data_IF_313843754650
#
_entry.id   IF_313843754650
#
_cell.length_a   1.000
_cell.length_b   1.000
_cell.length_c   1.000
_cell.angle_alpha   90.00
_cell.angle_beta   90.00
_cell.angle_gamma   90.00
#
_symmetry.space_group_name_H-M   'P 1'
#
loop_
_entity.id
_entity.type
_entity.pdbx_description
1 polymer ?
#
# COMPACT_ATOMS: atom_id res chain seq x y z
N UNK A 1 8.73 -15.13 -8.35
CA UNK A 1 8.48 -16.82 -8.51
C UNK A 1 7.28 -17.02 -8.84
N UNK A 2 7.76 -17.96 -10.05
CA UNK A 2 6.66 -18.77 -10.29
C UNK A 2 6.85 -19.68 -11.88
N UNK A 3 8.38 -20.31 -11.65
CA UNK A 3 9.24 -20.94 -12.55
C UNK A 3 8.48 -22.04 -13.05
N UNK A 4 7.50 -22.11 -14.00
CA UNK A 4 6.69 -23.17 -14.47
C UNK A 4 5.33 -23.02 -14.47
N UNK A 5 4.51 -22.55 -13.35
CA UNK A 5 3.30 -23.19 -12.69
C UNK A 5 2.18 -22.10 -13.39
N UNK A 6 0.89 -22.49 -13.62
CA UNK A 6 0.17 -21.45 -14.34
C UNK A 6 0.03 -19.91 -13.23
N UNK A 7 -0.58 -18.60 -13.80
CA UNK A 7 -0.49 -17.62 -12.88
C UNK A 7 0.37 -16.15 -13.32
N UNK A 8 0.20 -15.04 -12.37
CA UNK A 8 1.23 -14.08 -12.82
C UNK A 8 2.46 -14.29 -12.75
N UNK A 9 3.47 -13.54 -13.52
CA UNK A 9 4.84 -13.59 -12.93
C UNK A 9 5.09 -12.49 -11.86
N UNK A 10 5.50 -13.47 -10.92
CA UNK A 10 5.64 -12.61 -9.75
C UNK A 10 7.37 -12.33 -9.63
N UNK A 11 7.95 -10.89 -9.37
CA UNK A 11 8.87 -10.46 -9.29
C UNK A 11 9.25 -9.84 -7.63
N UNK A 12 10.27 -10.17 -7.30
CA UNK A 12 10.91 -9.61 -5.93
C UNK A 12 11.87 -8.88 -5.93
N UNK A 13 11.81 -7.54 -5.36
CA UNK A 13 12.98 -6.49 -5.86
C UNK A 13 13.41 -6.31 -4.48
N UNK A 14 14.81 -6.27 -4.05
CA UNK A 14 15.24 -5.97 -2.55
C UNK A 14 16.21 -4.88 -3.01
N UNK A 15 16.66 -4.20 -1.63
CA UNK A 15 17.41 -3.03 -1.74
C UNK A 15 18.33 -3.94 -0.44
N UNK A 16 19.59 -3.67 -0.76
CA UNK A 16 21.11 -4.22 -0.11
C UNK A 16 21.65 -2.55 0.16
N UNK A 17 21.25 -1.96 1.34
CA UNK A 17 22.08 -1.01 1.96
C UNK A 17 21.26 0.11 2.82
N UNK A 18 21.76 1.10 3.62
CA UNK A 18 20.73 2.23 4.19
C UNK A 18 20.65 3.67 3.66
N UNK A 19 19.01 3.89 4.42
CA UNK A 19 18.88 5.35 4.10
C UNK A 19 18.22 5.74 5.14
N UNK A 20 17.72 6.70 5.42
CA UNK A 20 16.61 7.15 6.47
C UNK A 20 15.54 6.61 6.47
N UNK A 21 14.85 5.82 5.50
CA UNK A 21 13.36 5.38 4.90
C UNK A 21 13.51 3.67 5.13
N UNK A 22 14.54 3.18 4.45
CA UNK A 22 15.20 1.76 4.95
C UNK A 22 15.15 1.72 6.47
N UNK A 23 14.29 1.01 7.06
CA UNK A 23 14.58 -0.04 8.18
C UNK A 23 15.03 -1.20 7.93
N UNK A 24 16.07 -1.81 8.64
CA UNK A 24 16.25 -2.98 8.15
C UNK A 24 15.51 -4.24 8.32
N UNK A 25 15.44 -5.56 7.39
CA UNK A 25 14.37 -6.01 7.37
C UNK A 25 15.39 -7.47 8.40
N UNK A 26 14.78 -8.19 9.52
CA UNK A 26 15.14 -9.03 10.30
C UNK A 26 14.76 -10.40 10.35
N UNK A 27 13.32 -10.56 9.47
CA UNK A 27 12.75 -12.07 9.62
C UNK A 27 11.78 -11.70 8.42
N UNK A 28 11.64 -12.76 7.63
CA UNK A 28 10.65 -13.25 6.81
C UNK A 28 9.50 -14.00 7.28
N UNK A 29 8.29 -14.11 6.87
CA UNK A 29 7.40 -14.99 7.06
C UNK A 29 6.35 -15.12 5.16
N UNK A 30 5.84 -16.27 5.34
CA UNK A 30 4.68 -16.17 4.57
C UNK A 30 3.37 -16.79 4.84
N UNK A 31 2.15 -15.80 5.04
CA UNK A 31 0.72 -16.40 5.11
C UNK A 31 0.31 -17.47 3.86
N UNK A 32 0.01 -18.55 4.11
CA UNK A 32 -1.26 -19.38 3.35
C UNK A 32 -2.30 -19.84 3.38
N UNK A 33 -3.24 -18.49 4.88
CA UNK A 33 -4.91 -18.57 4.59
C UNK A 33 -4.62 -17.47 5.61
N UNK A 34 -5.87 -16.15 4.84
CA UNK A 34 -6.35 -14.84 5.43
C UNK A 34 -6.31 -14.67 7.22
N UNK A 35 -6.68 -16.28 7.54
CA UNK A 35 -6.58 -16.35 8.99
C UNK A 35 -5.51 -15.78 10.08
N UNK A 36 -4.07 -16.22 9.20
CA UNK A 36 -3.30 -15.66 9.50
C UNK A 36 -2.46 -14.75 9.61
N UNK A 37 -3.30 -13.85 9.02
CA UNK A 37 -2.80 -11.99 8.97
C UNK A 37 -3.44 -11.39 9.81
N UNK A 38 -4.16 -11.65 10.84
CA UNK A 38 -4.87 -10.91 11.89
C UNK A 38 -3.74 -10.67 13.25
N UNK A 39 -3.17 -12.35 13.58
CA UNK A 39 -1.82 -12.42 14.25
C UNK A 39 -0.93 -11.55 13.71
N UNK A 40 -0.40 -11.91 12.72
CA UNK A 40 0.77 -11.26 12.05
C UNK A 40 0.72 -9.76 11.87
N UNK A 41 -0.28 -8.96 11.91
CA UNK A 41 -0.35 -7.52 12.10
C UNK A 41 -0.20 -7.24 13.33
N UNK A 42 -1.07 -7.45 14.47
CA UNK A 42 -1.12 -7.74 15.68
C UNK A 42 0.69 -7.51 16.39
N UNK A 43 1.34 -8.58 15.86
CA UNK A 43 2.76 -8.85 16.31
C UNK A 43 3.27 -7.94 15.55
N UNK A 44 3.27 -6.68 14.66
CA UNK A 44 3.89 -5.92 13.93
C UNK A 44 4.46 -6.42 12.87
N UNK A 45 4.11 -7.27 12.04
CA UNK A 45 4.45 -7.77 10.91
C UNK A 45 4.09 -6.64 9.78
N UNK A 46 4.65 -6.55 8.77
CA UNK A 46 4.39 -5.99 7.69
C UNK A 46 3.93 -7.01 6.31
N UNK A 47 2.85 -6.95 5.94
CA UNK A 47 2.34 -7.41 4.34
C UNK A 47 2.83 -6.93 3.48
N UNK A 48 3.80 -7.81 2.51
CA UNK A 48 3.96 -7.02 1.08
C UNK A 48 2.66 -7.56 0.55
N UNK A 49 2.01 -6.76 -0.43
CA UNK A 49 0.85 -6.57 -0.71
C UNK A 49 0.62 -7.71 -2.70
N UNK A 50 1.50 -8.29 -2.79
CA UNK A 50 1.30 -8.99 -3.79
C UNK A 50 0.80 -10.06 -3.30
N UNK A 51 -0.06 -10.65 -3.60
CA UNK A 51 -0.66 -12.36 -3.72
C UNK A 51 0.74 -12.93 -4.45
N UNK A 52 1.31 -13.68 -3.61
CA UNK A 52 2.42 -14.83 -4.68
C UNK A 52 2.15 -15.84 -5.36
N UNK A 53 0.33 -16.39 -5.08
CA UNK A 53 -0.64 -17.05 -5.95
C UNK A 53 -1.54 -16.57 -7.07
N UNK A 54 -1.40 -15.21 -7.36
CA UNK A 54 -1.99 -14.72 -8.09
C UNK A 54 -2.48 -15.11 -9.51
N UNK A 55 -3.63 -15.72 -9.83
CA UNK A 55 -4.12 -16.26 -11.31
C UNK A 55 -3.19 -17.33 -11.02
N UNK A 56 -2.73 -17.99 -10.15
CA UNK A 56 -2.79 -19.20 -9.86
C UNK A 56 -4.02 -20.30 -9.01
N UNK A 57 -4.94 -19.64 -8.42
CA UNK A 57 -6.18 -20.63 -7.96
C UNK A 57 -5.44 -20.61 -6.80
N UNK A 58 -6.84 -21.23 -5.86
CA UNK A 58 -6.03 -21.77 -4.30
C UNK A 58 -6.41 -20.40 -3.32
N UNK A 59 -5.86 -20.65 -1.88
CA UNK A 59 -5.21 -19.55 -0.85
C UNK A 59 -4.65 -18.44 -1.68
N UNK A 60 -4.97 -17.06 -1.04
CA UNK A 60 -3.93 -16.41 -1.28
C UNK A 60 -2.80 -16.41 -0.31
N UNK A 61 -1.45 -16.03 -0.68
CA UNK A 61 -0.31 -16.39 -0.26
C UNK A 61 0.30 -15.00 -0.19
N UNK A 62 0.70 -14.33 0.96
CA UNK A 62 1.57 -13.29 1.03
C UNK A 62 2.38 -13.40 1.94
N UNK A 63 3.97 -12.56 1.56
CA UNK A 63 5.24 -12.08 1.95
C UNK A 63 5.06 -11.14 3.02
N UNK A 64 5.67 -11.22 4.34
CA UNK A 64 5.31 -10.86 5.62
C UNK A 64 7.01 -10.39 5.87
N UNK A 65 7.15 -9.16 6.55
CA UNK A 65 8.51 -9.05 6.48
C UNK A 65 8.45 -8.22 7.86
N UNK A 66 9.74 -8.69 9.07
CA UNK A 66 10.00 -8.10 10.57
C UNK A 66 10.78 -6.81 10.23
N UNK A 67 10.46 -6.15 10.56
CA UNK A 67 11.54 -4.53 10.35
C UNK A 67 12.25 -4.12 12.01
N UNK A 68 13.42 -4.43 11.92
CA UNK A 68 14.36 -4.22 13.26
C UNK A 68 13.65 -3.05 14.21
N UNK A 69 13.16 -2.13 13.43
CA UNK A 69 13.02 -0.93 14.81
C UNK A 69 10.76 -0.37 14.30
N UNK A 70 9.98 -0.23 14.91
CA UNK A 70 8.65 -0.16 14.82
C UNK A 70 9.21 1.35 14.29
N UNK A 71 8.24 1.18 13.01
CA UNK A 71 8.00 2.40 11.86
C UNK A 71 6.58 2.55 11.65
N UNK A 72 6.28 4.00 10.83
CA UNK A 72 5.22 4.33 10.61
C UNK A 72 5.27 4.71 9.26
N UNK A 73 3.82 4.71 8.63
CA UNK A 73 3.60 5.66 7.10
C UNK A 73 3.57 7.28 7.45
N UNK A 74 5.09 7.74 6.90
CA UNK A 74 5.08 8.93 6.84
C UNK A 74 4.98 9.83 5.50
N UNK A 75 4.56 9.42 4.47
CA UNK A 75 3.92 9.31 3.33
C UNK A 75 3.42 8.52 2.67
N UNK A 76 2.59 9.23 1.19
CA UNK A 76 1.55 8.25 0.95
C UNK A 76 1.35 8.94 -0.45
N UNK A 77 2.02 8.58 -1.65
CA UNK A 77 1.71 9.03 -3.20
C UNK A 77 0.56 7.67 -4.03
N UNK A 78 0.64 8.12 -5.22
CA UNK A 78 0.08 7.43 -6.61
C UNK A 78 0.55 7.42 -7.66
N UNK A 79 0.91 6.91 -8.01
CA UNK A 79 1.18 7.01 -9.83
C UNK A 79 -0.19 6.23 -10.62
N UNK A 80 -0.12 6.52 -11.99
CA UNK A 80 -0.56 6.06 -12.96
C UNK A 80 0.50 5.18 -13.70
N UNK A 81 0.19 4.18 -14.62
CA UNK A 81 1.23 3.18 -14.96
C UNK A 81 2.33 3.29 -14.28
N UNK A 82 3.30 2.11 -14.87
CA UNK A 82 4.49 1.59 -13.98
C UNK A 82 5.63 2.61 -14.10
N UNK A 83 5.78 3.48 -14.74
CA UNK A 83 6.79 3.88 -15.42
C UNK A 83 7.55 4.94 -14.15
N UNK A 84 6.96 5.02 -12.69
CA UNK A 84 7.52 5.48 -11.56
C UNK A 84 7.56 4.48 -10.62
N UNK A 85 7.45 3.12 -11.31
CA UNK A 85 7.88 1.77 -10.38
C UNK A 85 9.50 1.76 -9.74
N UNK A 86 10.30 1.95 -10.59
CA UNK A 86 12.19 1.86 -10.37
C UNK A 86 12.38 3.06 -9.66
N UNK A 87 11.47 4.33 -9.93
CA UNK A 87 12.22 5.56 -9.43
C UNK A 87 11.42 5.80 -7.38
N UNK A 88 10.42 5.12 -7.38
CA UNK A 88 9.46 5.33 -6.21
C UNK A 88 10.60 4.13 -5.25
N UNK A 89 10.24 3.16 -5.78
CA UNK A 89 11.29 1.84 -5.03
C UNK A 89 12.46 2.22 -4.71
N UNK A 90 13.70 3.00 -5.54
CA UNK A 90 14.77 3.62 -5.38
C UNK A 90 14.82 4.66 -4.13
N UNK A 91 13.81 5.26 -4.27
CA UNK A 91 13.24 6.12 -3.07
C UNK A 91 12.62 5.82 -1.72
N UNK A 92 12.61 4.54 -1.35
CA UNK A 92 12.35 3.81 -0.34
C UNK A 92 10.88 3.29 -0.36
N UNK A 93 10.32 3.78 -1.34
CA UNK A 93 8.41 3.79 -1.44
C UNK A 93 8.17 2.43 -1.67
N UNK A 94 7.39 1.25 -0.64
CA UNK A 94 6.66 0.56 -0.79
C UNK A 94 5.60 0.32 -1.94
N UNK A 95 5.26 -0.10 -3.07
CA UNK A 95 4.44 0.36 -4.21
C UNK A 95 2.45 -1.47 -3.14
N UNK A 96 1.59 -0.89 -3.13
CA UNK A 96 0.89 -1.74 -2.89
C UNK A 96 0.15 -2.23 -4.04
N UNK A 97 0.35 -3.24 -4.27
CA UNK A 97 0.28 -4.59 -5.64
C UNK A 97 -0.99 -4.20 -6.42
N UNK A 98 -2.37 -3.56 -5.39
CA UNK A 98 -3.34 -3.79 -5.97
C UNK A 98 -4.23 -2.48 -7.03
N UNK A 99 -4.06 -2.47 -8.10
CA UNK A 99 -4.58 -1.54 -8.69
C UNK A 99 -6.06 -1.18 -8.03
N UNK A 100 -6.09 0.06 -7.96
CA UNK A 100 -7.51 0.51 -7.62
C UNK A 100 -8.29 0.46 -8.62
N UNK A 101 -8.26 0.34 -9.93
CA UNK A 101 -8.64 0.37 -10.99
C UNK A 101 -9.57 -0.88 -11.66
N UNK A 102 -8.64 -2.21 -10.48
CA UNK A 102 -8.56 -3.64 -11.32
C UNK A 102 -9.93 -4.21 -12.00
N UNK A 103 -9.96 -4.06 -12.53
CA UNK A 103 -11.63 -5.21 -13.14
C UNK A 103 -12.60 -3.99 -13.66
N UNK A 104 -12.25 -2.88 -12.86
CA UNK A 104 -13.07 -1.71 -13.80
C UNK A 104 -13.32 -0.67 -15.25
N UNK A 105 -11.80 -1.30 -15.74
CA UNK A 105 -11.44 -0.83 -17.20
C UNK A 105 -11.04 0.75 -16.98
N UNK A 106 -9.93 1.19 -17.12
CA UNK A 106 -9.20 2.31 -17.01
C UNK A 106 -7.82 2.15 -16.93
N UNK A 107 -7.31 3.42 -16.14
CA UNK A 107 -5.78 2.89 -16.64
C UNK A 107 -5.42 2.30 -15.22
N UNK A 108 -3.75 1.88 -14.88
CA UNK A 108 -3.38 1.26 -14.16
C UNK A 108 -2.91 2.56 -12.56
N UNK A 109 -3.70 2.17 -11.61
CA UNK A 109 -3.63 3.14 -10.28
C UNK A 109 -3.24 2.44 -9.18
N UNK A 110 -1.45 2.83 -9.04
CA UNK A 110 -1.10 2.47 -7.97
C UNK A 110 -0.88 3.39 -6.56
N UNK A 111 -1.17 2.30 -5.60
CA UNK A 111 -0.67 3.83 -4.08
C UNK A 111 0.79 3.43 -3.92
N UNK A 112 1.26 4.36 -3.57
CA UNK A 112 2.84 3.86 -2.58
C UNK A 112 2.80 4.80 -1.15
N UNK A 113 3.58 3.63 -0.32
CA UNK A 113 3.75 4.60 0.97
C UNK A 113 5.25 4.46 0.99
N UNK A 114 5.49 5.07 2.25
CA UNK A 114 7.03 4.77 2.62
C UNK A 114 7.15 5.29 4.25
N UNK A 115 7.87 4.19 4.58
CA UNK A 115 8.02 4.32 6.30
C UNK A 115 9.15 5.34 6.80
N UNK A 116 8.90 5.38 8.46
CA UNK A 116 10.13 6.57 8.89
C UNK A 116 9.99 5.68 10.35
N UNK A 117 11.13 5.46 11.09
CA UNK A 117 11.34 5.76 12.47
C UNK A 117 10.84 7.26 13.78
N UNK A 118 10.23 8.15 12.42
CA UNK A 118 10.80 9.67 13.25
C UNK A 118 9.22 9.51 13.29
N UNK A 119 8.36 9.39 14.27
CA UNK A 119 7.19 10.01 14.71
C UNK A 119 6.75 10.79 14.06
N UNK A 120 7.32 11.86 14.39
CA UNK A 120 6.83 13.55 13.95
C UNK A 120 6.49 13.41 12.42
N UNK A 121 7.16 12.82 12.24
CA UNK A 121 6.95 12.56 10.47
C UNK A 121 5.57 11.35 9.97
N UNK A 122 5.17 11.00 10.79
CA UNK A 122 4.10 9.90 10.42
C UNK A 122 2.49 10.59 9.54
N UNK A 123 2.11 9.62 9.19
CA UNK A 123 0.64 9.75 8.69
C UNK A 123 0.05 9.59 10.26
N UNK A 124 -1.56 10.59 10.28
CA UNK A 124 -2.34 10.30 11.17
C UNK A 124 -3.64 10.17 11.05
N UNK A 125 -3.95 9.94 10.13
CA UNK A 125 -5.04 9.58 8.74
C UNK A 125 -5.00 9.88 7.55
N UNK A 126 -6.11 8.76 7.25
CA UNK A 126 -6.08 8.34 5.89
C UNK A 126 -7.91 8.48 5.21
N UNK A 127 -8.15 9.14 3.66
CA UNK A 127 -10.26 8.89 4.01
C UNK A 127 -9.72 8.81 2.29
N UNK A 128 -11.18 8.54 1.63
CA UNK A 128 -11.29 8.66 0.51
C UNK A 128 -12.14 8.75 -0.08
N UNK A 129 -12.21 9.89 -0.75
CA UNK A 129 -13.82 10.70 -1.33
C UNK A 129 -13.92 10.29 -2.52
N UNK A 130 -15.25 9.77 -2.74
CA UNK A 130 -16.56 9.26 -3.93
C UNK A 130 -17.04 10.39 -4.60
N UNK A 131 -17.24 11.74 -4.19
CA UNK A 131 -18.08 12.70 -4.33
C UNK A 131 -17.58 14.02 -4.26
N UNK A 132 -17.87 14.96 -4.42
CA UNK A 132 -17.98 16.70 -4.20
C UNK A 132 -17.95 17.23 -2.97
N UNK A 133 -18.96 16.33 -2.31
CA UNK A 133 -19.54 16.89 -1.05
C UNK A 133 -18.20 15.86 0.52
N UNK A 134 -17.91 14.80 0.26
CA UNK A 134 -16.57 14.58 0.96
C UNK A 134 -15.66 14.92 0.56
N UNK A 135 -15.02 15.56 -0.68
CA UNK A 135 -14.15 16.62 -0.84
C UNK A 135 -13.73 17.43 0.08
N UNK A 136 -15.34 18.29 0.06
CA UNK A 136 -15.68 19.77 0.57
C UNK A 136 -15.48 19.23 2.33
N UNK A 137 -15.76 18.65 2.70
CA UNK A 137 -15.95 18.07 3.94
C UNK A 137 -14.23 17.50 4.29
N UNK A 138 -13.60 16.70 4.27
CA UNK A 138 -12.07 16.45 3.59
C UNK A 138 -11.11 17.94 4.10
N UNK A 139 -11.64 18.54 3.28
CA UNK A 139 -11.08 19.80 2.76
C UNK A 139 -10.94 20.64 3.81
N UNK A 140 -11.57 20.71 4.81
CA UNK A 140 -12.38 21.86 5.97
C UNK A 140 -11.78 21.17 7.28
N UNK A 141 -12.09 19.99 6.62
CA UNK A 141 -11.28 19.05 8.40
C UNK A 141 -9.80 19.15 8.27
N UNK A 142 -9.08 19.88 6.94
CA UNK A 142 -7.45 20.32 7.34
C UNK A 142 -7.07 18.84 6.81
N UNK A 143 -7.42 17.89 5.98
CA UNK A 143 -6.88 16.96 5.10
C UNK A 143 -6.19 17.60 4.04
N UNK A 144 -5.03 16.54 3.26
CA UNK A 144 -4.78 17.13 2.29
C UNK A 144 -4.75 15.80 1.21
N UNK A 145 -5.14 16.56 -0.22
CA UNK A 145 -5.47 15.46 -1.44
C UNK A 145 -4.02 15.16 -2.04
N UNK A 146 -4.36 13.65 -2.63
CA UNK A 146 -3.45 13.57 -3.49
C UNK A 146 -3.81 13.89 -5.17
N UNK A 147 -3.21 14.48 -5.61
CA UNK A 147 -3.26 15.39 -7.04
C UNK A 147 -3.73 13.85 -8.11
N UNK A 148 -3.63 12.59 -7.94
CA UNK A 148 -3.60 11.63 -8.40
C UNK A 148 -5.37 11.21 -8.54
N UNK A 149 -6.16 10.47 -9.46
CA UNK A 149 -7.67 10.42 -9.48
C UNK A 149 -7.14 8.32 -9.41
N UNK A 150 -7.99 8.31 -8.17
CA UNK A 150 -7.81 6.37 -8.07
C UNK A 150 -8.59 5.84 -8.98
N UNK A 151 -9.56 6.91 -9.76
CA UNK A 151 -10.43 6.04 -10.45
C UNK A 151 -10.44 6.39 -11.84
N UNK A 152 -8.96 7.03 -12.17
CA UNK A 152 -8.62 7.51 -13.81
C UNK A 152 -8.69 6.46 -14.86
N UNK A 153 -9.50 7.02 -15.76
CA UNK A 153 -9.88 6.75 -17.34
C UNK A 153 -11.28 5.33 -16.71
N UNK A 154 -11.88 5.36 -15.75
CA UNK A 154 -13.01 4.43 -15.54
C UNK A 154 -13.77 5.65 -15.97
N UNK A 155 -15.04 4.81 -16.21
CA UNK A 155 -16.43 5.99 -16.64
C UNK A 155 -17.39 6.16 -15.37
N UNK A 156 -16.75 6.08 -14.06
CA UNK A 156 -17.33 6.12 -12.95
C UNK A 156 -16.60 7.77 -12.16
N UNK A 157 -17.80 7.66 -10.69
CA UNK A 157 -16.95 9.20 -10.34
C UNK A 157 -15.62 9.30 -9.85
N UNK A 158 -15.14 10.47 -9.77
CA UNK A 158 -13.78 10.64 -9.51
C UNK A 158 -13.34 10.11 -7.98
N UNK A 159 -12.13 9.01 -7.82
CA UNK A 159 -11.99 8.75 -6.40
C UNK A 159 -10.18 9.71 -6.10
N UNK A 160 -10.70 9.88 -4.89
CA UNK A 160 -9.05 11.04 -4.42
C UNK A 160 -8.65 9.90 -2.87
N UNK A 161 -7.37 9.72 -2.53
CA UNK A 161 -7.03 9.33 -1.48
C UNK A 161 -6.80 10.81 -0.67
N UNK A 162 -6.92 11.13 0.36
CA UNK A 162 -6.69 12.57 1.64
C UNK A 162 -6.07 11.71 2.63
N UNK A 163 -5.15 12.52 2.91
CA UNK A 163 -4.01 12.30 4.72
C UNK A 163 -3.87 13.97 5.26
N UNK A 164 -3.63 12.97 6.51
CA UNK A 164 -2.93 13.98 7.54
C UNK A 164 -1.76 13.69 8.33
N UNK A 165 -1.27 14.59 8.75
CA UNK A 165 0.02 14.84 9.71
C UNK A 165 0.13 15.77 10.90
N UNK A 166 -1.36 15.30 11.77
CA UNK A 166 -1.65 15.67 13.07
C UNK A 166 -1.60 15.18 14.04
N UNK A 167 -0.43 15.84 15.49
CA UNK A 167 -0.55 14.93 16.66
C UNK A 167 0.21 13.50 16.69
N UNK A 168 0.58 13.33 17.96
CA UNK A 168 1.67 12.52 18.23
C UNK A 168 0.78 11.40 18.63
N UNK A 169 -0.77 10.97 18.92
CA UNK A 169 -1.68 10.08 19.71
C UNK A 169 -1.81 9.14 18.76
N UNK A 170 -2.29 8.89 17.47
CA UNK A 170 -2.34 7.75 16.60
C UNK A 170 -1.66 8.09 15.30
N UNK A 171 -0.95 7.18 15.03
CA UNK A 171 0.27 6.57 13.69
C UNK A 171 -0.52 5.76 13.18
N UNK A 172 -0.33 5.94 11.52
CA UNK A 172 -0.38 4.90 10.35
C UNK A 172 0.46 3.61 10.65
N UNK A 173 0.55 2.78 10.82
CA UNK A 173 1.47 1.70 10.64
C UNK A 173 1.54 0.70 9.79
N UNK A 174 0.57 0.87 9.11
CA UNK A 174 -0.04 -0.78 8.10
C UNK A 174 -0.87 0.22 7.39
N UNK A 175 -0.83 -0.06 5.78
CA UNK A 175 -1.89 0.23 5.15
C UNK A 175 -1.95 -1.24 3.68
N UNK A 176 -3.43 -1.51 3.91
CA UNK A 176 -3.64 -2.68 3.14
C UNK A 176 -4.60 -2.75 2.29
N UNK A 177 -4.67 -2.96 0.75
CA UNK A 177 -5.71 -3.09 0.06
C UNK A 177 -6.23 -4.05 -0.47
N UNK A 178 -7.57 -4.57 -0.16
CA UNK A 178 -8.21 -5.61 0.01
C UNK A 178 -8.96 -5.45 -0.94
N UNK A 179 -8.89 -6.58 -2.22
CA UNK A 179 -10.19 -7.17 -2.55
C UNK A 179 -11.19 -7.80 -1.96
N UNK A 180 -12.46 -7.24 -1.78
CA UNK A 180 -13.44 -8.23 -1.40
C UNK A 180 -14.33 -9.36 -2.27
N UNK A 181 -13.70 -10.46 -2.09
CA UNK A 181 -14.16 -11.41 -2.69
C UNK A 181 -15.63 -11.78 -2.98
N UNK A 182 -16.54 -10.97 -1.87
CA UNK A 182 -18.04 -11.59 -2.19
C UNK A 182 -18.96 -10.11 -2.30
N UNK A 183 -18.08 -8.99 -2.89
CA UNK A 183 -18.61 -7.63 -3.68
C UNK A 183 -19.55 -8.19 -4.72
#
# INVERSE_FOLDING_TARGET
>A
MNAGVRGDHIFLWYFYGSTEHNIPIVDLKVSKDVKEEPALLKDGWERLDCDLNRKAGGNFIYLWVKREKPSYICEITATVEFDADKHLFELGFTRVDEDTNRGAGGKYVFLWYRHSIDKSKALTALNVSTCLQEEAMFQKEGFKRLSVNLSEGTGGNNVYLWYKKEGCESQIQAMVLLINPDA
#
